data_IF_189958669707
#
_entry.id   IF_189958669707
#
_cell.length_a   1.000
_cell.length_b   1.000
_cell.length_c   1.000
_cell.angle_alpha   90.00
_cell.angle_beta   90.00
_cell.angle_gamma   90.00
#
_symmetry.space_group_name_H-M   'P 1'
#
loop_
_entity.id
_entity.type
_entity.pdbx_description
1 polymer ?
#
# COMPACT_ATOMS: atom_id res chain seq x y z
N UNK A 1 -33.19 -13.55 -16.53
CA UNK A 1 -31.82 -13.60 -15.78
C UNK A 1 -31.66 -14.11 -14.47
N UNK A 2 -31.79 -13.32 -13.31
CA UNK A 2 -31.56 -13.83 -11.82
C UNK A 2 -32.26 -15.09 -11.80
N UNK A 3 -33.86 -15.50 -12.70
CA UNK A 3 -34.46 -16.25 -11.66
C UNK A 3 -33.93 -17.69 -12.36
N UNK A 4 -33.21 -17.45 -13.36
CA UNK A 4 -32.50 -18.63 -14.25
C UNK A 4 -31.16 -18.78 -13.80
N UNK A 5 -30.53 -18.11 -12.40
CA UNK A 5 -29.34 -18.61 -12.09
C UNK A 5 -28.62 -19.36 -11.82
N UNK A 6 -29.63 -20.69 -11.93
CA UNK A 6 -29.30 -21.78 -11.20
C UNK A 6 -29.27 -23.14 -12.51
N UNK A 7 -29.37 -22.54 -13.56
CA UNK A 7 -28.90 -23.08 -14.59
C UNK A 7 -28.36 -22.72 -15.36
N UNK A 8 -28.16 -21.36 -15.57
CA UNK A 8 -26.92 -20.62 -16.38
C UNK A 8 -25.33 -20.53 -15.21
N UNK A 9 -25.37 -20.88 -14.06
CA UNK A 9 -24.48 -20.87 -13.44
C UNK A 9 -23.54 -22.14 -13.43
N UNK A 10 -24.07 -23.17 -13.63
CA UNK A 10 -23.25 -24.38 -13.40
C UNK A 10 -22.64 -24.42 -14.96
N UNK A 11 -23.54 -24.02 -16.21
CA UNK A 11 -23.34 -23.84 -17.06
C UNK A 11 -21.37 -23.24 -17.51
N UNK A 12 -22.11 -22.01 -17.45
CA UNK A 12 -20.97 -20.98 -17.07
C UNK A 12 -19.56 -21.38 -16.91
N UNK A 13 -19.72 -22.55 -15.33
CA UNK A 13 -18.70 -23.09 -14.66
C UNK A 13 -18.07 -23.76 -15.31
N UNK A 14 -18.98 -24.70 -15.95
CA UNK A 14 -18.09 -25.97 -16.45
C UNK A 14 -17.14 -25.47 -17.51
N UNK A 15 -17.64 -24.14 -18.44
CA UNK A 15 -17.11 -23.61 -19.76
C UNK A 15 -15.90 -22.96 -19.48
N UNK A 16 -16.10 -21.91 -17.87
CA UNK A 16 -14.90 -21.41 -17.59
C UNK A 16 -14.06 -22.21 -16.98
N UNK A 17 -13.87 -23.68 -16.64
CA UNK A 17 -13.18 -24.68 -16.61
C UNK A 17 -12.14 -25.18 -17.71
N UNK A 18 -12.38 -25.05 -18.93
CA UNK A 18 -12.14 -25.66 -19.58
C UNK A 18 -10.41 -24.96 -20.50
N UNK A 19 -10.46 -23.44 -19.49
CA UNK A 19 -9.20 -22.65 -19.90
C UNK A 19 -8.63 -22.06 -18.27
N UNK A 20 -7.47 -21.65 -18.44
CA UNK A 20 -7.27 -21.20 -17.36
C UNK A 20 -7.65 -19.33 -17.71
N UNK A 21 -7.43 -19.09 -16.11
CA UNK A 21 -8.35 -17.52 -16.23
C UNK A 21 -7.27 -16.29 -16.82
N UNK A 22 -6.33 -16.76 -16.70
CA UNK A 22 -5.58 -15.59 -17.82
C UNK A 22 -5.88 -15.66 -19.22
N UNK A 23 -6.24 -17.00 -19.91
CA UNK A 23 -6.48 -17.30 -21.18
C UNK A 23 -8.11 -16.44 -21.00
N UNK A 24 -8.69 -16.55 -20.42
CA UNK A 24 -10.13 -16.35 -20.68
C UNK A 24 -10.14 -14.64 -20.51
N UNK A 25 -9.42 -13.90 -19.93
CA UNK A 25 -9.25 -12.61 -19.72
C UNK A 25 -8.48 -11.95 -20.76
N UNK A 26 -7.60 -12.43 -21.56
CA UNK A 26 -7.23 -12.11 -22.95
C UNK A 26 -8.61 -12.78 -23.94
N UNK A 27 -9.53 -13.33 -23.96
CA UNK A 27 -10.39 -13.50 -25.03
C UNK A 27 -11.35 -12.69 -24.88
N UNK A 28 -12.16 -12.54 -23.77
CA UNK A 28 -13.18 -11.37 -23.09
C UNK A 28 -12.44 -9.99 -23.64
N UNK A 29 -11.17 -9.84 -22.77
CA UNK A 29 -10.15 -8.64 -23.00
C UNK A 29 -11.56 -7.38 -22.55
N UNK A 30 -11.57 -6.41 -23.18
CA UNK A 30 -12.40 -4.94 -22.79
C UNK A 30 -14.11 -5.68 -23.26
N UNK A 31 -14.53 -6.60 -23.53
CA UNK A 31 -15.95 -6.89 -23.86
C UNK A 31 -16.79 -7.37 -22.36
N UNK A 32 -15.95 -8.32 -21.67
CA UNK A 32 -16.57 -8.36 -20.28
C UNK A 32 -15.75 -7.74 -19.02
N UNK A 33 -16.23 -6.79 -18.43
CA UNK A 33 -15.11 -7.01 -17.04
C UNK A 33 -14.96 -8.06 -16.71
N UNK A 34 -13.58 -8.48 -16.57
CA UNK A 34 -13.01 -9.72 -15.85
C UNK A 34 -11.53 -9.39 -15.28
N UNK A 35 -11.35 -10.16 -14.74
CA UNK A 35 -9.31 -10.19 -14.04
C UNK A 35 -9.16 -11.54 -13.83
N UNK A 36 -8.29 -12.09 -14.16
CA UNK A 36 -7.71 -13.46 -13.55
C UNK A 36 -7.44 -13.20 -12.05
N UNK A 37 -7.90 -13.83 -10.90
CA UNK A 37 -7.46 -13.50 -9.41
C UNK A 37 -5.36 -13.40 -9.72
N UNK A 38 -4.89 -12.72 -9.16
CA UNK A 38 -3.60 -13.07 -8.47
C UNK A 38 -3.32 -13.06 -7.35
N UNK A 39 -2.01 -13.56 -7.20
CA UNK A 39 -1.35 -13.69 -5.99
C UNK A 39 -0.85 -12.22 -5.36
N UNK A 40 -1.28 -12.11 -4.03
CA UNK A 40 -0.77 -10.37 -3.25
C UNK A 40 0.78 -10.03 -3.57
N UNK A 41 1.64 -11.02 -4.10
CA UNK A 41 3.03 -11.01 -3.80
C UNK A 41 3.35 -10.36 -5.58
N UNK A 42 2.30 -10.69 -6.63
CA UNK A 42 2.33 -10.06 -7.76
C UNK A 42 2.11 -9.06 -8.15
N UNK A 43 1.25 -8.19 -6.76
CA UNK A 43 1.01 -7.01 -6.87
C UNK A 43 1.85 -5.97 -7.27
N UNK A 44 3.31 -6.48 -6.80
CA UNK A 44 4.47 -5.46 -6.53
C UNK A 44 5.18 -5.21 -7.90
N UNK A 45 5.13 -6.00 -8.98
CA UNK A 45 5.62 -6.22 -9.87
C UNK A 45 4.63 -5.57 -11.14
N UNK A 46 3.09 -5.48 -10.73
CA UNK A 46 2.21 -5.42 -11.28
C UNK A 46 2.21 -4.33 -12.62
N UNK A 47 2.27 -3.84 -14.21
CA UNK A 47 2.20 -2.70 -15.02
C UNK A 47 1.33 -1.49 -14.36
N UNK A 48 0.19 -1.97 -14.02
CA UNK A 48 -0.56 -0.88 -13.77
C UNK A 48 0.20 -0.66 -12.15
N UNK A 49 0.34 -1.22 -11.13
CA UNK A 49 1.20 -0.71 -10.27
C UNK A 49 2.23 0.04 -9.89
N UNK A 50 2.99 -0.27 -11.20
CA UNK A 50 4.58 0.44 -11.09
C UNK A 50 4.28 1.84 -12.26
N UNK A 51 3.16 2.14 -13.23
CA UNK A 51 2.65 3.10 -13.68
C UNK A 51 2.17 3.89 -13.30
N UNK A 52 1.39 3.56 -12.07
CA UNK A 52 0.47 4.24 -10.88
C UNK A 52 1.39 4.68 -9.55
N UNK A 53 2.71 4.53 -10.02
CA UNK A 53 3.92 5.02 -8.26
C UNK A 53 3.16 4.30 -7.13
N UNK A 54 2.36 3.35 -7.28
CA UNK A 54 1.48 2.99 -6.14
C UNK A 54 2.35 2.46 -5.09
N UNK A 55 3.44 1.73 -5.39
CA UNK A 55 4.73 1.29 -4.57
C UNK A 55 5.82 2.16 -4.44
N UNK A 56 6.52 2.23 -3.14
CA UNK A 56 7.55 3.01 -3.06
C UNK A 56 8.79 2.22 -2.10
N UNK A 57 9.77 2.39 -2.52
CA UNK A 57 11.03 1.60 -1.76
C UNK A 57 11.57 2.54 -0.77
N UNK A 58 11.51 2.71 0.51
CA UNK A 58 12.36 3.33 1.79
C UNK A 58 12.68 2.02 2.55
N UNK A 59 14.30 3.30 2.74
CA UNK A 59 15.26 3.17 4.20
C UNK A 59 14.70 3.62 5.22
N UNK A 60 14.60 2.34 6.43
CA UNK A 60 14.10 2.12 7.57
C UNK A 60 15.83 2.07 8.17
N UNK A 61 16.37 2.99 9.84
CA UNK A 61 17.65 3.14 9.75
C UNK A 61 17.74 1.70 11.05
N UNK A 62 16.57 0.85 11.47
CA UNK A 62 16.61 -0.45 12.23
C UNK A 62 16.43 -1.25 10.96
N UNK A 63 15.37 -1.26 10.29
CA UNK A 63 14.75 -2.25 9.36
C UNK A 63 15.25 -2.86 7.66
N UNK A 64 16.56 -1.50 7.27
CA UNK A 64 16.72 -1.44 6.22
C UNK A 64 16.20 -1.09 5.72
N UNK A 65 16.05 -2.05 4.01
CA UNK A 65 14.70 -1.36 2.74
C UNK A 65 14.15 -2.14 3.13
N UNK A 66 13.20 -1.53 2.60
CA UNK A 66 11.43 -2.04 2.65
C UNK A 66 10.42 -1.76 1.11
N UNK A 67 9.75 -2.52 0.78
CA UNK A 67 8.27 -1.87 -0.16
C UNK A 67 7.34 -1.88 0.53
N UNK A 68 6.47 -0.50 0.51
CA UNK A 68 5.16 -0.08 0.88
C UNK A 68 4.41 0.70 -0.18
N UNK A 69 3.21 0.28 0.12
CA UNK A 69 1.93 0.58 -0.79
C UNK A 69 2.13 2.86 -0.16
N UNK A 70 2.23 3.28 -1.27
CA UNK A 70 2.08 5.35 -1.10
C UNK A 70 0.89 5.45 -1.69
N UNK A 71 0.60 6.75 -2.24
CA UNK A 71 -0.19 7.53 -2.54
C UNK A 71 -1.09 6.56 -3.52
N UNK A 72 -2.13 5.90 -2.45
CA UNK A 72 -3.11 5.62 -3.49
C UNK A 72 -4.36 6.04 -4.21
N UNK A 73 -4.34 7.67 -3.73
CA UNK A 73 -4.93 8.74 -4.77
C UNK A 73 -4.67 9.64 -5.03
N UNK A 74 -4.11 10.43 -6.19
CA UNK A 74 -3.53 11.36 -7.17
C UNK A 74 -3.70 12.47 -6.76
N UNK A 75 -3.96 13.38 -6.21
CA UNK A 75 -4.52 15.09 -6.21
C UNK A 75 -3.45 15.58 -7.40
N UNK A 76 -3.94 16.49 -8.20
CA UNK A 76 -3.32 17.24 -9.57
C UNK A 76 -3.08 18.57 -8.68
N UNK A 77 -3.80 19.61 -7.95
CA UNK A 77 -3.78 20.84 -7.60
C UNK A 77 -2.80 20.64 -5.83
N UNK A 78 -3.16 19.28 -5.19
CA UNK A 78 -2.41 19.28 -4.01
C UNK A 78 -2.02 17.96 -3.65
N UNK A 79 -0.84 17.99 -4.14
CA UNK A 79 -0.22 16.82 -3.93
C UNK A 79 0.39 16.23 -2.35
N UNK A 80 -0.04 14.94 -1.89
CA UNK A 80 0.37 14.60 -0.77
C UNK A 80 1.91 14.61 -0.54
N UNK A 81 1.93 14.60 0.90
CA UNK A 81 3.70 14.58 1.36
C UNK A 81 4.56 13.42 0.69
N UNK A 82 5.41 13.57 0.45
CA UNK A 82 6.46 12.28 -0.28
C UNK A 82 6.28 11.50 0.89
N UNK A 83 6.53 9.60 0.61
CA UNK A 83 6.04 8.75 1.28
C UNK A 83 7.71 8.77 2.51
N UNK A 84 7.45 8.32 4.12
CA UNK A 84 9.01 8.80 4.22
C UNK A 84 8.79 7.23 5.38
N UNK A 85 9.99 6.69 5.51
CA UNK A 85 9.92 6.02 6.62
C UNK A 85 9.24 5.91 7.48
N UNK A 86 8.45 4.91 8.76
CA UNK A 86 8.54 5.05 10.00
C UNK A 86 9.45 5.84 10.75
N UNK A 87 8.95 6.75 12.14
CA UNK A 87 9.96 6.74 13.03
C UNK A 87 10.56 5.84 13.51
N UNK A 88 11.78 5.98 14.24
CA UNK A 88 12.43 4.79 15.43
C UNK A 88 11.68 5.51 17.10
N UNK A 89 11.78 5.18 17.58
CA UNK A 89 11.67 4.85 18.79
C UNK A 89 12.07 6.30 19.44
N UNK A 90 11.24 7.49 19.87
CA UNK A 90 11.66 8.70 20.74
C UNK A 90 12.38 9.92 19.13
N UNK A 91 12.72 8.93 17.95
CA UNK A 91 13.01 9.46 17.23
C UNK A 91 13.08 11.28 17.50
N UNK A 92 11.51 11.94 17.21
CA UNK A 92 11.71 13.31 17.19
C UNK A 92 11.03 14.25 18.35
N UNK A 93 11.29 13.47 19.78
CA UNK A 93 11.51 13.77 21.24
C UNK A 93 12.03 15.26 21.20
N UNK A 94 13.14 15.39 20.45
CA UNK A 94 13.78 16.74 21.12
C UNK A 94 13.45 17.32 20.15
N UNK A 95 12.95 17.68 19.05
CA UNK A 95 12.24 18.75 18.10
C UNK A 95 11.17 18.83 18.55
N UNK A 96 9.99 17.81 18.84
CA UNK A 96 9.43 18.04 19.77
C UNK A 96 8.94 19.40 21.10
N UNK A 97 9.87 18.89 21.44
CA UNK A 97 10.10 19.28 22.47
C UNK A 97 10.82 20.63 22.86
N UNK A 98 12.05 21.69 21.84
CA UNK A 98 12.26 22.76 21.37
C UNK A 98 10.82 23.21 20.64
N UNK A 99 10.32 22.36 19.72
CA UNK A 99 9.39 23.30 19.48
C UNK A 99 8.21 23.70 20.01
N UNK A 100 8.01 23.18 21.55
CA UNK A 100 7.29 23.61 22.39
C UNK A 100 8.02 24.99 23.47
N UNK A 101 9.40 25.07 23.10
CA UNK A 101 10.11 26.17 23.90
C UNK A 101 10.86 25.85 25.12
N UNK A 102 11.05 24.48 25.22
CA UNK A 102 12.01 23.72 25.76
C UNK A 102 13.54 24.07 26.07
N UNK A 103 14.40 24.36 27.14
CA UNK A 103 15.88 24.44 26.73
C UNK A 103 16.22 23.63 26.83
N UNK A 104 17.62 22.93 26.04
CA UNK A 104 18.06 21.89 25.61
C UNK A 104 18.89 21.45 27.53
N UNK A 105 18.38 21.92 28.53
CA UNK A 105 19.03 21.86 30.04
C UNK A 105 17.50 21.20 30.61
N UNK A 106 16.51 21.45 30.20
CA UNK A 106 15.12 21.10 30.78
C UNK A 106 15.03 19.47 29.73
N UNK A 107 15.38 19.55 28.56
CA UNK A 107 15.32 18.30 27.76
C UNK A 107 16.06 17.21 28.64
N UNK A 108 17.26 17.51 28.85
CA UNK A 108 18.16 16.83 29.93
C UNK A 108 18.37 16.45 31.17
N UNK A 109 17.38 17.46 32.06
CA UNK A 109 16.74 17.04 33.14
C UNK A 109 15.20 16.32 33.26
N UNK A 110 14.87 16.21 31.77
CA UNK A 110 13.74 15.12 31.68
C UNK A 110 14.01 13.70 31.38
N UNK A 111 14.95 13.42 30.87
CA UNK A 111 15.96 12.51 30.46
C UNK A 111 16.31 11.63 31.47
N UNK A 112 17.06 12.76 32.02
CA UNK A 112 17.66 12.20 33.86
C UNK A 112 16.57 11.47 35.01
N UNK A 113 15.10 12.63 34.36
CA UNK A 113 14.31 11.84 35.77
C UNK A 113 12.89 10.60 34.81
N UNK A 114 13.26 10.24 33.23
CA UNK A 114 13.12 9.05 32.97
C UNK A 114 11.56 9.84 32.59
N UNK A 115 11.39 10.87 32.28
CA UNK A 115 9.94 11.15 31.81
C UNK A 115 9.83 10.97 29.83
N UNK A 116 11.03 11.54 29.67
CA UNK A 116 11.32 11.54 28.06
C UNK A 116 12.47 10.29 27.70
N UNK A 117 12.85 9.69 26.87
CA UNK A 117 13.81 9.10 26.25
C UNK A 117 14.40 9.86 25.27
#
# INVERSE_FOLDING_TARGET
RAEHAAELVPELRATLAERSAREWEEIFGERVPCAAVRRIEDMFDHPQVLAEELVTTLDHPVVGHYRTMTKPIKLSDTPGPEPSAAPIFAQHTDEVLTGYGYSADEIVAFRERGVVT
#
